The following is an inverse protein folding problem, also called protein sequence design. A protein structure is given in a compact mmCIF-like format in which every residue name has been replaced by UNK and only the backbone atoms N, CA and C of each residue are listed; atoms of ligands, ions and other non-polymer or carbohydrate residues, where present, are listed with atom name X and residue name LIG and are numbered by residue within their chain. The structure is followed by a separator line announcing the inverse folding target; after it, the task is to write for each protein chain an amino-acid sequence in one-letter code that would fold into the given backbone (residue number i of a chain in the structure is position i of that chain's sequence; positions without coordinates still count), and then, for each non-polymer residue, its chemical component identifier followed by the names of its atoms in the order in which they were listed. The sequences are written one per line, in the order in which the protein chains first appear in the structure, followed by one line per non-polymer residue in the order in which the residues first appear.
data_IF_286033030419
#
_entry.id   IF_286033030419
#
_cell.length_a   1.000
_cell.length_b   1.000
_cell.length_c   1.000
_cell.angle_alpha   90.00
_cell.angle_beta   90.00
_cell.angle_gamma   90.00
#
_symmetry.space_group_name_H-M   'P 1'
#
loop_
_entity.id
_entity.type
_entity.pdbx_description
1 polymer ?
#
# COMPACT_ATOMS: atom_id res chain seq x y z
N UNK A 1 -28.31 6.32 -1.93
CA UNK A 1 -27.57 7.04 -0.20
C UNK A 1 -26.74 5.42 -0.37
N UNK A 2 -25.69 5.24 -0.39
CA UNK A 2 -25.35 4.07 -0.39
C UNK A 2 -24.37 4.12 1.33
N UNK A 3 -24.79 3.39 1.96
CA UNK A 3 -23.70 3.17 3.26
C UNK A 3 -22.65 2.82 3.16
N UNK A 4 -21.79 3.81 3.37
CA UNK A 4 -20.07 3.96 4.27
C UNK A 4 -19.85 3.09 5.48
N UNK A 5 -20.14 2.14 4.86
CA UNK A 5 -20.18 1.05 6.11
C UNK A 5 -18.37 1.05 6.59
N UNK A 6 -18.67 1.19 8.06
CA UNK A 6 -18.09 1.79 9.14
C UNK A 6 -16.53 0.60 8.53
N UNK A 7 -15.49 1.51 8.22
CA UNK A 7 -13.87 0.82 8.47
C UNK A 7 -13.29 0.25 9.80
N UNK A 8 -14.45 -0.38 10.14
CA UNK A 8 -13.80 -0.82 11.69
C UNK A 8 -12.26 -1.26 11.49
N UNK A 9 -11.70 -0.06 12.27
CA UNK A 9 -10.33 -0.73 13.14
C UNK A 9 -10.62 -2.43 13.21
N UNK A 10 -10.44 -3.18 12.41
CA UNK A 10 -10.01 -4.66 12.93
C UNK A 10 -8.94 -4.99 13.25
N UNK A 11 -8.20 -5.41 14.51
CA UNK A 11 -6.85 -5.23 14.86
C UNK A 11 -6.58 -6.58 14.20
N UNK A 12 -6.43 -6.36 12.75
CA UNK A 12 -5.94 -7.52 12.24
C UNK A 12 -4.51 -7.73 12.64
N UNK A 13 -3.79 -8.76 13.81
CA UNK A 13 -2.78 -8.56 13.73
C UNK A 13 -1.87 -9.07 12.16
N UNK A 14 -1.20 -8.08 12.44
CA UNK A 14 0.17 -7.95 11.61
C UNK A 14 1.16 -9.26 10.96
N UNK A 15 0.38 -10.18 10.37
CA UNK A 15 1.45 -11.32 10.39
C UNK A 15 2.83 -10.90 10.27
N UNK A 16 3.52 -11.87 11.26
CA UNK A 16 5.28 -11.70 10.75
C UNK A 16 5.57 -11.96 9.60
N UNK A 17 5.29 -11.10 8.70
CA UNK A 17 5.57 -11.62 7.19
C UNK A 17 6.82 -11.06 6.98
N UNK A 18 7.90 -11.89 5.94
CA UNK A 18 8.69 -11.73 5.09
C UNK A 18 8.53 -10.42 4.53
N UNK A 19 8.33 -8.92 4.92
CA UNK A 19 7.68 -8.11 4.20
C UNK A 19 8.67 -7.62 3.34
N UNK A 20 9.05 -8.06 2.04
CA UNK A 20 10.07 -8.36 0.86
C UNK A 20 9.12 -8.04 -0.44
N UNK A 21 9.54 -7.63 -1.32
CA UNK A 21 9.33 -7.60 -2.81
C UNK A 21 9.48 -9.08 -3.31
N UNK A 22 8.95 -9.66 -4.66
CA UNK A 22 10.09 -10.80 -4.97
C UNK A 22 11.27 -10.36 -5.39
N UNK A 23 12.06 -11.27 -5.40
CA UNK A 23 13.17 -10.62 -6.23
C UNK A 23 13.29 -10.34 -7.37
N UNK A 24 12.45 -10.61 -8.21
CA UNK A 24 11.90 -10.77 -9.60
C UNK A 24 11.86 -9.43 -9.66
N UNK A 25 10.46 -8.42 -8.81
CA UNK A 25 10.05 -7.22 -9.05
C UNK A 25 10.26 -6.33 -8.50
N UNK A 26 11.24 -6.69 -7.07
CA UNK A 26 12.16 -5.36 -6.64
C UNK A 26 12.58 -4.30 -7.13
N UNK A 27 13.68 -4.45 -8.31
CA UNK A 27 14.41 -3.79 -9.13
C UNK A 27 13.41 -2.70 -9.84
N UNK A 28 12.73 -3.09 -11.11
CA UNK A 28 11.45 -2.79 -11.58
C UNK A 28 10.72 -1.78 -10.89
N UNK A 29 9.77 -2.33 -9.60
CA UNK A 29 9.29 -1.28 -8.75
C UNK A 29 10.24 -0.17 -8.18
N UNK A 30 11.67 -0.27 -7.61
CA UNK A 30 12.62 0.74 -7.66
C UNK A 30 12.93 1.32 -8.74
N UNK A 31 12.84 1.23 -9.82
CA UNK A 31 13.25 2.07 -11.21
C UNK A 31 12.15 3.07 -11.32
N UNK A 32 10.55 2.24 -11.19
CA UNK A 32 9.60 3.16 -11.51
C UNK A 32 8.97 4.01 -10.59
N UNK A 33 9.58 3.96 -8.95
CA UNK A 33 8.76 4.69 -7.71
C UNK A 33 9.84 5.47 -7.09
N UNK A 34 11.05 4.15 -6.51
CA UNK A 34 11.74 4.34 -5.51
C UNK A 34 11.98 5.94 -6.04
N UNK A 35 12.48 6.85 -6.66
CA UNK A 35 12.49 8.41 -6.70
C UNK A 35 11.96 9.41 -6.25
N UNK A 36 10.44 8.93 -6.31
CA UNK A 36 9.56 9.55 -5.44
C UNK A 36 9.53 9.71 -4.42
N UNK A 37 9.77 8.63 -3.60
CA UNK A 37 9.91 8.33 -2.48
C UNK A 37 11.03 8.65 -1.54
N UNK A 38 12.15 9.12 -2.48
CA UNK A 38 13.65 9.19 -1.98
C UNK A 38 14.47 8.06 -1.54
N UNK A 39 14.02 7.13 -2.23
CA UNK A 39 15.21 5.91 -2.19
C UNK A 39 15.70 5.96 -3.28
N UNK A 40 17.24 5.49 -2.55
CA UNK A 40 18.30 5.50 -3.04
C UNK A 40 18.79 4.27 -3.82
N UNK A 41 18.56 2.97 -3.31
CA UNK A 41 18.50 1.93 -3.41
C UNK A 41 17.38 0.94 -3.55
N UNK A 42 17.53 -0.07 -4.53
CA UNK A 42 16.26 -1.19 -3.82
C UNK A 42 16.19 -1.95 -2.70
N UNK A 43 17.68 -1.73 -2.11
CA UNK A 43 17.11 -2.15 -0.71
C UNK A 43 16.68 -1.13 -0.01
N UNK A 44 16.67 -0.06 0.45
CA UNK A 44 16.02 1.28 1.19
C UNK A 44 14.85 1.36 0.91
N UNK A 45 14.26 0.89 -1.15
CA UNK A 45 12.77 1.21 -0.92
C UNK A 45 12.54 0.00 -0.70
N UNK A 46 12.93 -1.24 -0.47
CA UNK A 46 12.46 -2.49 0.24
C UNK A 46 11.62 -1.78 1.78
N UNK A 47 12.92 -1.46 2.25
CA UNK A 47 12.80 -1.35 3.66
C UNK A 47 11.64 -0.31 4.39
N UNK A 48 11.57 0.57 3.42
CA UNK A 48 10.53 1.60 3.05
C UNK A 48 9.22 1.32 3.30
N UNK A 49 8.88 0.44 2.02
CA UNK A 49 7.95 -0.47 1.82
C UNK A 49 7.19 -1.23 2.78
N UNK A 50 8.71 -2.31 3.34
CA UNK A 50 8.30 -3.01 4.38
C UNK A 50 7.55 -2.18 5.91
N UNK A 51 8.57 -0.97 6.00
CA UNK A 51 8.08 -0.72 7.31
C UNK A 51 6.69 0.41 7.44
N UNK A 52 6.01 1.19 6.04
CA UNK A 52 5.04 1.20 5.52
C UNK A 52 3.97 0.19 5.92
N UNK A 53 4.40 -0.96 5.17
CA UNK A 53 2.96 -1.85 4.85
C UNK A 53 2.52 -2.65 6.37
N UNK A 54 3.92 -2.98 7.60
CA UNK A 54 4.19 -3.68 8.43
C UNK A 54 3.50 -2.48 10.00
N UNK A 55 4.08 -1.76 10.15
CA UNK A 55 3.71 -0.78 10.85
C UNK A 55 1.82 -0.81 11.56
N UNK A 56 1.99 -1.24 13.03
CA UNK A 56 0.94 -1.41 13.79
C UNK A 56 -0.36 -0.71 13.46
N UNK A 57 -1.58 -0.87 12.81
CA UNK A 57 -2.17 -0.03 12.07
C UNK A 57 -2.85 1.12 13.36
N UNK A 58 -2.89 0.54 14.85
CA UNK A 58 -3.36 1.42 15.55
C UNK A 58 -2.54 2.42 15.92
N UNK A 59 -3.13 3.81 16.16
CA UNK A 59 -1.73 4.99 16.03
C UNK A 59 -0.82 5.31 15.15
N UNK A 60 -0.94 4.15 13.75
CA UNK A 60 -0.13 4.86 12.49
C UNK A 60 -0.40 5.87 11.79
N UNK A 61 -2.08 6.27 12.10
CA UNK A 61 -2.65 7.21 10.81
C UNK A 61 -2.84 6.79 9.54
N UNK A 62 -2.53 5.41 9.52
CA UNK A 62 -2.52 4.83 8.11
C UNK A 62 -4.43 4.66 7.49
N UNK A 63 -4.90 4.61 6.48
CA UNK A 63 -5.96 3.85 5.83
C UNK A 63 -5.56 2.81 5.94
N UNK A 64 -6.74 1.92 5.71
CA UNK A 64 -6.39 0.31 5.39
C UNK A 64 -7.88 -0.13 4.91
N UNK A 65 -7.27 -1.27 4.06
CA UNK A 65 -8.71 -2.05 3.31
C UNK A 65 -8.17 -3.64 3.05
N UNK A 66 -8.76 -4.61 3.55
CA UNK A 66 -8.83 -6.13 2.96
C UNK A 66 -9.30 -6.40 1.59
N UNK A 67 -8.73 -6.37 0.77
CA UNK A 67 -9.77 -7.04 -0.39
C UNK A 67 -10.36 -8.79 0.23
N UNK A 68 -11.65 -8.87 -0.25
CA UNK A 68 -12.55 -9.97 -0.38
C UNK A 68 -11.92 -10.81 -0.47
N UNK A 69 -12.04 -11.06 -1.94
CA UNK A 69 -11.13 -11.71 -3.11
C UNK A 69 -9.83 -12.60 -2.22
N UNK A 70 -8.55 -11.90 -2.83
CA UNK A 70 -7.51 -12.29 -2.19
C UNK A 70 -7.05 -12.45 -0.90
N UNK A 71 -7.51 -11.41 0.15
CA UNK A 71 -7.08 -11.10 1.60
C UNK A 71 -6.13 -10.23 1.72
N UNK A 72 -5.38 -9.75 0.39
CA UNK A 72 -4.59 -8.77 0.32
C UNK A 72 -5.16 -7.63 1.06
N UNK A 73 -3.70 -6.79 1.86
CA UNK A 73 -3.99 -5.37 2.46
C UNK A 73 -3.24 -4.41 1.76
N UNK A 74 -4.47 -3.43 1.49
CA UNK A 74 -4.04 -2.67 0.71
C UNK A 74 -3.93 -1.35 2.30
N UNK A 75 -3.15 -0.24 1.79
CA UNK A 75 -2.51 0.44 2.83
C UNK A 75 -2.66 2.03 2.31
N UNK A 76 -2.93 3.31 2.84
CA UNK A 76 -2.90 4.74 2.48
C UNK A 76 -2.58 5.68 3.30
N UNK A 77 -1.39 6.37 3.24
CA UNK A 77 -1.58 7.74 3.79
C UNK A 77 -1.91 8.84 3.56
N UNK A 78 -2.78 9.52 4.09
CA UNK A 78 -3.64 10.51 3.53
C UNK A 78 -3.00 12.08 3.97
N UNK A 79 -1.84 11.93 4.45
CA UNK A 79 -0.63 12.82 4.74
C UNK A 79 -0.03 13.06 4.03
N UNK A 80 0.95 11.99 3.19
CA UNK A 80 2.09 12.22 2.38
C UNK A 80 1.17 11.21 0.84
N UNK A 81 0.08 10.70 0.86
CA UNK A 81 0.07 10.23 -0.74
C UNK A 81 -0.01 9.12 -0.55
N UNK A 82 0.68 8.53 0.34
CA UNK A 82 1.64 6.89 -0.02
C UNK A 82 0.65 5.81 -0.09
N UNK A 83 0.91 4.92 -1.02
CA UNK A 83 0.18 3.74 -1.06
C UNK A 83 0.55 2.14 -1.03
N UNK A 84 0.13 1.54 -0.64
CA UNK A 84 0.95 -0.12 -0.94
C UNK A 84 0.05 -1.02 -0.53
N UNK A 85 0.59 -1.89 -1.16
CA UNK A 85 -0.48 -3.12 -1.08
C UNK A 85 0.78 -4.82 -0.71
N UNK A 86 0.43 -5.16 0.66
CA UNK A 86 0.94 -6.40 0.75
C UNK A 86 0.13 -7.54 0.65
N UNK A 87 0.45 -8.55 0.02
CA UNK A 87 -0.52 -10.22 -0.05
C UNK A 87 -0.40 -10.71 1.30
N UNK A 88 -1.59 -11.41 1.48
CA UNK A 88 -1.52 -12.42 2.66
C UNK A 88 -0.47 -13.42 3.03
N UNK A 89 0.31 -13.57 1.93
CA UNK A 89 1.44 -14.27 1.68
C UNK A 89 2.78 -13.63 2.52
N UNK A 90 2.06 -12.34 2.43
CA UNK A 90 3.54 -11.18 3.74
C UNK A 90 4.37 -11.07 2.06
N UNK A 91 4.22 -11.33 1.05
CA UNK A 91 5.01 -10.20 -0.83
C UNK A 91 4.51 -8.83 -0.80
N UNK A 92 5.08 -7.92 -0.70
CA UNK A 92 5.08 -6.95 -1.25
C UNK A 92 4.50 -6.51 -2.68
N UNK A 93 3.41 -6.37 -3.28
CA UNK A 93 2.98 -5.84 -4.51
C UNK A 93 3.43 -4.96 -4.94
N UNK A 94 3.36 -3.78 -4.16
CA UNK A 94 3.47 -2.30 -4.88
C UNK A 94 3.78 -1.10 -3.71
N UNK A 95 4.46 -0.13 -3.83
CA UNK A 95 4.53 0.74 -2.50
C UNK A 95 5.05 2.14 -3.73
N UNK A 96 4.56 3.38 -3.56
CA UNK A 96 4.40 4.50 -4.52
C UNK A 96 3.42 5.45 -3.64
N UNK A 97 3.64 6.79 -4.28
CA UNK A 97 2.96 7.42 -4.59
C UNK A 97 1.92 7.87 -5.51
N UNK A 98 0.81 7.95 -5.92
CA UNK A 98 -0.36 7.61 -7.27
C UNK A 98 -0.11 9.26 -7.35
N UNK A 99 0.53 9.60 -9.11
CA UNK A 99 0.17 10.80 -9.67
C UNK A 99 -1.00 10.30 -10.43
N UNK A 100 -1.50 11.82 -11.19
CA UNK A 100 -2.51 12.18 -11.84
C UNK A 100 -1.98 11.16 -13.72
N UNK A 101 -0.41 11.46 -14.05
CA UNK A 101 0.04 10.51 -14.76
C UNK A 101 -0.07 9.29 -14.64
N UNK A 102 0.12 8.41 -14.00
CA UNK A 102 0.03 7.27 -13.29
C UNK A 102 -1.34 7.17 -13.68
N UNK A 103 -2.40 7.73 -12.37
CA UNK A 103 -3.38 6.92 -12.51
C UNK A 103 -4.55 7.68 -13.24
N UNK A 104 -4.65 8.36 -14.52
CA UNK A 104 -5.77 8.81 -15.44
C UNK A 104 -6.04 9.68 -15.06
N UNK A 105 -5.33 10.99 -14.55
CA UNK A 105 -6.01 12.03 -13.74
C UNK A 105 -6.42 11.76 -12.11
N UNK A 106 -6.16 10.80 -11.48
CA UNK A 106 -6.90 10.60 -10.23
C UNK A 106 -5.65 11.05 -9.22
N UNK A 107 -6.11 11.70 -8.18
CA UNK A 107 -5.21 12.32 -7.01
C UNK A 107 -5.12 10.86 -6.00
N UNK A 108 -3.57 10.82 -5.01
CA UNK A 108 -3.85 10.00 -4.58
C UNK A 108 -5.09 9.28 -3.60
N UNK A 109 -5.59 10.21 -3.05
CA UNK A 109 -6.98 9.91 -2.38
C UNK A 109 -8.07 9.69 -3.41
N UNK A 110 -8.13 9.35 -4.69
CA UNK A 110 -8.75 9.32 -5.38
C UNK A 110 -8.69 8.04 -5.72
N UNK A 111 -7.54 7.59 -6.10
CA UNK A 111 -6.83 6.49 -6.56
C UNK A 111 -6.89 5.03 -5.14
N UNK A 112 -6.90 5.85 -4.02
CA UNK A 112 -7.28 4.76 -2.89
C UNK A 112 -8.71 4.23 -2.52
N UNK A 113 -9.44 5.16 -3.25
CA UNK A 113 -10.67 5.56 -3.34
C UNK A 113 -11.23 4.38 -4.06
N UNK A 114 -11.03 4.37 -5.38
CA UNK A 114 -11.06 3.54 -6.57
C UNK A 114 -10.30 2.13 -6.35
N UNK A 115 -9.39 1.91 -5.39
CA UNK A 115 -9.02 1.24 -5.38
C UNK A 115 -10.05 -0.38 -4.42
N UNK A 116 -10.39 0.55 -3.39
CA UNK A 116 -11.10 0.24 -2.31
C UNK A 116 -12.48 -0.26 -4.02
N UNK A 117 -13.01 0.37 -4.41
CA UNK A 117 -14.27 0.39 -5.34
C UNK A 117 -14.01 -0.93 -6.05
N UNK A 118 -12.75 -1.30 -6.82
CA UNK A 118 -12.38 -1.98 -7.77
C UNK A 118 -12.49 -3.48 -6.96
N UNK A 119 -11.92 -3.52 -5.73
CA UNK A 119 -11.67 -4.45 -4.77
C UNK A 119 -12.19 -5.10 -3.56
N UNK A 120 -13.73 -4.04 -3.69
CA UNK A 120 -14.76 -4.54 -2.62
C UNK A 120 -15.66 -5.89 -3.26
#
# INVERSE_FOLDING_TARGET
MALVGSIAAMSCPIPNINGKFSPTTLQNHFDSHGAALGAKTPEEYQSMAAEFLQKPHADSGLEQFIRPSSGDITRFDPQTGAFGVIGKDGIIRTYFIPTPEMNGGMTPYQYWLDQIRRWS
#
